data_IF_801602496039
#
_entry.id   IF_801602496039
#
_cell.length_a   1.000
_cell.length_b   1.000
_cell.length_c   1.000
_cell.angle_alpha   90.00
_cell.angle_beta   90.00
_cell.angle_gamma   90.00
#
_symmetry.space_group_name_H-M   'P 1'
#
loop_
_entity.id
_entity.type
_entity.pdbx_description
1 polymer ?
#
# COMPACT_ATOMS: atom_id res chain seq x y z
N UNK A 1 12.88 -7.47 -6.01
CA UNK A 1 13.51 -8.16 -6.02
C UNK A 1 11.92 -9.69 -6.01
N UNK A 2 10.98 -9.59 -6.04
CA UNK A 2 10.01 -10.72 -5.47
C UNK A 2 9.69 -10.71 -7.16
N UNK A 3 9.36 -9.67 -8.03
CA UNK A 3 8.99 -10.07 -9.34
C UNK A 3 9.83 -10.82 -10.75
N UNK A 4 10.88 -10.94 -10.11
CA UNK A 4 11.36 -11.78 -10.91
C UNK A 4 11.79 -13.39 -10.47
N UNK A 5 11.06 -13.33 -9.20
CA UNK A 5 11.06 -14.74 -8.87
C UNK A 5 9.62 -15.19 -9.22
N UNK A 6 8.32 -14.73 -9.83
CA UNK A 6 7.16 -14.94 -9.98
C UNK A 6 7.56 -15.39 -11.80
N UNK A 7 7.83 -14.25 -12.38
CA UNK A 7 8.11 -14.83 -13.90
C UNK A 7 8.74 -16.07 -14.17
N UNK A 8 9.78 -16.19 -13.42
CA UNK A 8 10.87 -17.62 -13.30
C UNK A 8 9.74 -18.61 -13.04
N UNK A 9 8.97 -18.49 -12.06
CA UNK A 9 8.06 -19.79 -11.53
C UNK A 9 7.41 -20.25 -12.72
N UNK A 10 6.18 -18.96 -13.11
CA UNK A 10 5.12 -19.53 -13.92
C UNK A 10 6.37 -19.53 -15.84
N UNK A 11 7.22 -19.49 -15.88
CA UNK A 11 8.06 -20.26 -17.06
C UNK A 11 8.23 -21.35 -16.83
N UNK A 12 8.61 -21.61 -16.06
CA UNK A 12 9.07 -23.30 -15.08
C UNK A 12 7.77 -23.97 -15.62
N UNK A 13 6.55 -23.01 -14.40
CA UNK A 13 4.91 -23.93 -14.99
C UNK A 13 4.75 -24.16 -16.49
N UNK A 14 4.72 -23.03 -17.24
CA UNK A 14 4.31 -23.52 -18.51
C UNK A 14 5.59 -24.68 -19.05
N UNK A 15 6.95 -24.68 -19.08
CA UNK A 15 7.94 -25.92 -19.92
C UNK A 15 7.07 -27.21 -19.03
N UNK A 16 7.10 -27.35 -17.44
CA UNK A 16 6.51 -28.78 -17.07
C UNK A 16 5.19 -28.87 -17.99
N UNK A 17 4.38 -27.79 -18.55
CA UNK A 17 3.14 -28.34 -19.05
C UNK A 17 3.26 -28.96 -20.48
N UNK A 18 4.22 -28.19 -21.09
CA UNK A 18 4.47 -28.13 -22.22
C UNK A 18 5.50 -30.09 -22.41
N UNK A 19 6.36 -30.25 -21.59
CA UNK A 19 6.71 -31.54 -21.19
C UNK A 19 5.93 -32.59 -20.49
N UNK A 20 4.51 -32.39 -20.32
CA UNK A 20 3.22 -33.12 -19.83
C UNK A 20 2.94 -33.20 -20.93
N UNK A 21 2.95 -32.57 -22.37
CA UNK A 21 1.65 -32.83 -23.25
C UNK A 21 2.60 -33.45 -23.99
N UNK A 22 3.45 -33.27 -23.92
CA UNK A 22 4.85 -34.02 -24.91
C UNK A 22 5.07 -35.33 -24.61
N UNK A 23 4.02 -36.03 -23.64
CA UNK A 23 4.34 -37.16 -22.32
C UNK A 23 5.78 -37.66 -22.02
N UNK A 24 6.00 -36.66 -21.47
CA UNK A 24 7.63 -36.79 -20.61
C UNK A 24 6.75 -36.90 -19.01
N UNK A 25 7.49 -38.20 -18.44
CA UNK A 25 7.26 -38.46 -17.17
C UNK A 25 8.08 -38.17 -16.45
N UNK A 26 8.84 -37.77 -16.55
CA UNK A 26 10.45 -37.23 -15.09
C UNK A 26 10.83 -36.21 -16.31
N UNK A 27 11.66 -35.09 -15.50
CA UNK A 27 12.43 -34.25 -16.19
C UNK A 27 13.35 -33.74 -14.88
N UNK A 28 14.63 -34.03 -15.48
CA UNK A 28 15.47 -33.36 -14.59
C UNK A 28 15.16 -31.99 -13.92
N UNK A 29 15.43 -31.61 -12.82
CA UNK A 29 15.51 -30.02 -12.06
C UNK A 29 16.26 -29.12 -13.05
N UNK A 30 17.79 -29.67 -13.39
CA UNK A 30 18.69 -28.59 -13.56
C UNK A 30 18.11 -28.07 -15.48
N UNK A 31 18.06 -29.06 -16.05
CA UNK A 31 17.68 -28.90 -17.17
C UNK A 31 16.12 -28.09 -17.51
N UNK A 32 14.99 -28.44 -16.36
CA UNK A 32 13.92 -27.61 -16.69
C UNK A 32 14.24 -25.92 -15.68
N UNK A 33 15.25 -25.89 -15.40
CA UNK A 33 15.86 -24.47 -15.07
C UNK A 33 16.44 -23.79 -16.19
N UNK A 34 17.26 -24.83 -16.41
CA UNK A 34 17.66 -24.16 -17.81
C UNK A 34 17.06 -23.53 -19.13
N UNK A 35 16.07 -24.50 -19.36
CA UNK A 35 15.08 -24.34 -20.17
C UNK A 35 14.55 -22.92 -20.08
N UNK A 36 13.56 -22.84 -18.33
CA UNK A 36 12.90 -22.08 -18.10
C UNK A 36 13.66 -20.27 -18.53
N UNK A 37 15.10 -20.85 -18.23
CA UNK A 37 15.94 -19.39 -17.85
C UNK A 37 16.59 -18.97 -19.72
N UNK A 38 16.09 -19.78 -20.47
CA UNK A 38 16.37 -19.82 -22.20
C UNK A 38 15.04 -19.09 -22.71
N UNK A 39 13.86 -19.55 -21.84
CA UNK A 39 12.60 -19.35 -23.03
C UNK A 39 12.72 -17.77 -22.10
N UNK A 40 12.81 -17.49 -20.74
CA UNK A 40 12.83 -16.27 -20.90
C UNK A 40 13.75 -15.13 -21.43
N UNK A 41 14.75 -15.54 -21.82
CA UNK A 41 15.98 -14.94 -22.33
C UNK A 41 15.57 -14.42 -24.34
N UNK A 42 14.94 -15.64 -24.26
CA UNK A 42 14.34 -15.43 -25.78
C UNK A 42 13.23 -14.79 -25.72
N UNK A 43 12.03 -14.27 -25.17
CA UNK A 43 11.30 -13.66 -24.62
C UNK A 43 11.87 -12.01 -24.39
N UNK A 44 12.94 -12.05 -24.07
CA UNK A 44 14.05 -10.69 -23.85
C UNK A 44 14.29 -10.22 -25.24
N UNK A 45 14.97 -11.10 -25.90
CA UNK A 45 15.54 -11.01 -27.01
C UNK A 45 14.53 -10.80 -27.60
N UNK A 46 12.98 -11.04 -28.36
CA UNK A 46 12.12 -10.91 -28.86
C UNK A 46 11.69 -9.54 -28.91
N UNK A 47 11.59 -9.06 -27.24
CA UNK A 47 10.74 -7.68 -27.54
C UNK A 47 11.86 -6.74 -27.95
N UNK A 48 13.26 -7.16 -27.14
CA UNK A 48 14.06 -6.19 -27.66
C UNK A 48 14.40 -5.95 -29.54
N UNK A 49 14.49 -6.69 -30.30
CA UNK A 49 14.58 -6.53 -31.54
C UNK A 49 13.15 -5.96 -32.10
N UNK A 50 11.65 -6.47 -31.62
CA UNK A 50 10.94 -5.70 -31.85
C UNK A 50 10.36 -4.35 -31.09
N UNK A 51 10.83 -4.19 -30.64
CA UNK A 51 11.43 -2.14 -29.77
C UNK A 51 12.45 -1.94 -31.07
N UNK A 52 13.38 -2.66 -31.22
CA UNK A 52 14.39 -1.46 -32.62
C UNK A 52 13.58 -1.39 -33.96
N UNK A 53 12.34 -2.74 -33.78
CA UNK A 53 12.07 -2.36 -35.25
C UNK A 53 11.28 -1.31 -35.54
N UNK A 54 10.21 -1.13 -34.12
CA UNK A 54 9.04 0.44 -33.77
C UNK A 54 10.34 1.22 -33.53
N UNK A 55 11.18 1.29 -32.88
CA UNK A 55 12.32 2.72 -33.32
C UNK A 55 12.39 3.07 -34.71
N UNK A 56 13.28 2.30 -35.52
CA UNK A 56 13.06 2.38 -36.64
C UNK A 56 12.09 3.01 -37.69
N UNK A 57 10.88 2.69 -37.47
CA UNK A 57 10.02 3.17 -38.02
C UNK A 57 9.03 4.63 -37.21
N UNK A 58 9.95 4.70 -35.98
CA UNK A 58 9.27 6.30 -35.37
C UNK A 58 8.01 5.84 -35.30
N UNK A 59 7.31 4.31 -34.30
CA UNK A 59 6.55 4.13 -33.97
C UNK A 59 6.78 3.56 -32.28
N UNK A 60 5.63 3.54 -31.90
CA UNK A 60 5.79 3.38 -29.61
C UNK A 60 5.05 2.04 -29.64
N UNK A 61 4.28 1.71 -31.03
CA UNK A 61 3.73 0.30 -30.52
C UNK A 61 4.20 -0.49 -31.97
N UNK A 62 4.08 -1.69 -31.41
CA UNK A 62 4.53 -2.67 -32.45
C UNK A 62 3.12 -3.50 -33.10
N UNK A 63 3.39 -3.69 -34.74
CA UNK A 63 2.33 -4.21 -35.28
C UNK A 63 2.26 -5.68 -35.23
N UNK A 64 1.00 -6.26 -35.60
CA UNK A 64 1.06 -7.74 -35.94
C UNK A 64 2.36 -8.64 -37.09
N UNK A 65 2.32 -7.44 -38.14
CA UNK A 65 3.24 -7.39 -39.32
C UNK A 65 4.52 -7.16 -39.08
N UNK A 66 4.85 -6.51 -37.75
CA UNK A 66 6.52 -6.57 -37.42
C UNK A 66 6.48 -7.73 -36.82
N UNK A 67 5.98 -8.33 -35.87
CA UNK A 67 5.77 -9.63 -34.80
C UNK A 67 6.21 -10.47 -35.83
N UNK A 68 5.57 -10.54 -37.16
CA UNK A 68 5.19 -12.09 -38.45
C UNK A 68 6.79 -11.64 -38.96
N UNK A 69 7.12 -10.12 -38.90
CA UNK A 69 8.88 -10.74 -39.77
C UNK A 69 9.94 -10.81 -39.15
N UNK A 70 9.67 -11.09 -37.54
CA UNK A 70 10.62 -11.46 -36.73
C UNK A 70 10.39 -12.88 -36.69
N UNK A 71 9.31 -13.46 -36.73
CA UNK A 71 8.80 -14.79 -36.53
C UNK A 71 9.37 -15.64 -38.14
N UNK A 72 9.59 -14.61 -39.24
CA UNK A 72 9.71 -15.47 -40.40
C UNK A 72 11.03 -15.76 -40.36
N UNK A 73 12.17 -15.64 -39.58
CA UNK A 73 13.17 -15.84 -39.18
C UNK A 73 13.32 -17.37 -38.67
N UNK A 74 12.33 -17.80 -38.08
CA UNK A 74 12.09 -18.53 -37.55
C UNK A 74 11.37 -19.52 -38.39
N UNK A 75 12.19 -20.69 -39.40
CA UNK A 75 11.89 -20.95 -40.45
C UNK A 75 10.49 -22.06 -40.48
N UNK A 76 10.55 -22.34 -39.15
CA UNK A 76 9.54 -24.07 -39.01
C UNK A 76 8.39 -23.52 -37.76
N UNK A 77 7.74 -22.45 -38.21
CA UNK A 77 6.29 -22.11 -37.30
C UNK A 77 5.51 -23.52 -36.89
N UNK A 78 5.66 -24.78 -36.12
CA UNK A 78 4.64 -25.97 -36.60
C UNK A 78 3.12 -25.31 -36.28
N UNK A 79 2.50 -25.73 -37.55
CA UNK A 79 0.94 -25.62 -37.53
C UNK A 79 0.34 -25.55 -36.47
N UNK A 80 -0.27 -24.73 -35.46
CA UNK A 80 -1.37 -24.59 -34.26
C UNK A 80 -2.19 -26.08 -34.22
N UNK A 81 -1.81 -26.53 -33.82
CA UNK A 81 -1.83 -28.28 -33.45
C UNK A 81 -3.25 -28.64 -32.26
N UNK A 82 -2.81 -27.53 -31.20
CA UNK A 82 -3.50 -27.54 -30.09
C UNK A 82 -3.86 -26.12 -29.63
N UNK A 83 -4.64 -25.55 -29.15
CA UNK A 83 -5.19 -24.45 -28.38
C UNK A 83 -4.71 -24.68 -27.08
N UNK A 84 -3.37 -24.07 -26.88
CA UNK A 84 -3.24 -24.36 -24.92
C UNK A 84 -4.29 -23.36 -24.52
N UNK A 85 -4.72 -23.78 -24.06
CA UNK A 85 -5.81 -22.47 -22.88
C UNK A 85 -5.02 -22.19 -22.04
N UNK A 86 -3.99 -21.88 -22.11
CA UNK A 86 -3.17 -21.10 -20.72
C UNK A 86 -4.45 -20.38 -19.73
N UNK A 87 -4.37 -21.60 -18.61
CA UNK A 87 -5.11 -21.10 -17.96
C UNK A 87 -4.20 -20.43 -16.88
N UNK A 88 -4.33 -19.26 -17.25
CA UNK A 88 -3.70 -18.01 -16.27
C UNK A 88 -4.36 -17.91 -15.12
N UNK A 89 -3.86 -18.78 -14.08
CA UNK A 89 -4.65 -18.65 -12.80
C UNK A 89 -4.39 -16.83 -12.47
N UNK A 90 -5.28 -15.95 -12.43
CA UNK A 90 -5.25 -14.66 -12.39
C UNK A 90 -4.39 -14.39 -11.18
N UNK A 91 -3.31 -13.93 -11.25
CA UNK A 91 -2.66 -13.48 -10.51
C UNK A 91 -3.13 -11.99 -9.85
N UNK A 92 -3.64 -12.74 -8.53
CA UNK A 92 -4.35 -11.87 -6.99
C UNK A 92 -3.34 -10.71 -7.13
N UNK A 93 -3.62 -9.63 -7.62
CA UNK A 93 -3.05 -8.60 -7.20
C UNK A 93 -3.24 -8.53 -5.95
N UNK A 94 -1.98 -8.11 -5.38
CA UNK A 94 -2.08 -7.80 -3.95
C UNK A 94 -2.99 -6.88 -3.68
N UNK A 95 -4.40 -7.26 -3.08
CA UNK A 95 -5.16 -5.88 -2.56
C UNK A 95 -4.53 -4.94 -1.80
N UNK A 96 -3.72 -3.87 -2.52
CA UNK A 96 -2.93 -3.26 -1.47
C UNK A 96 -4.19 -2.83 0.09
N UNK A 97 -3.64 -2.63 0.78
CA UNK A 97 -4.30 -2.70 2.48
C UNK A 97 -4.58 -1.25 2.88
N UNK A 98 -5.71 -0.76 2.60
CA UNK A 98 -6.16 0.50 2.48
C UNK A 98 -6.69 0.52 3.92
N UNK A 99 -5.89 1.31 4.94
CA UNK A 99 -7.08 1.33 5.89
C UNK A 99 -7.72 2.38 5.83
N UNK A 100 -8.97 2.52 6.84
CA UNK A 100 -10.03 3.33 6.48
C UNK A 100 -9.50 5.05 6.44
N UNK A 101 -8.28 5.12 6.98
CA UNK A 101 -7.53 6.72 7.72
C UNK A 101 -7.03 7.08 5.89
N UNK A 102 -6.56 6.36 4.89
CA UNK A 102 -6.21 6.62 3.75
C UNK A 102 -7.38 6.37 2.61
N UNK A 103 -8.72 6.62 2.97
CA UNK A 103 -10.04 6.46 2.12
C UNK A 103 -9.63 7.33 1.88
N UNK A 104 -9.76 7.99 0.05
CA UNK A 104 -10.29 9.06 -0.78
C UNK A 104 -11.46 10.00 0.04
N UNK A 105 -11.93 10.62 0.24
CA UNK A 105 -12.85 11.55 0.81
C UNK A 105 -13.94 12.21 -0.49
N UNK A 106 -15.26 11.89 -0.54
CA UNK A 106 -15.92 12.40 -1.17
C UNK A 106 -15.56 13.83 -1.64
N UNK A 107 -15.31 14.01 -3.19
CA UNK A 107 -15.41 15.24 -3.70
C UNK A 107 -16.54 16.25 -3.23
N UNK A 108 -16.36 17.32 -3.21
CA UNK A 108 -16.92 18.31 -2.76
C UNK A 108 -18.07 18.38 -3.98
N UNK A 109 -19.29 18.80 -4.03
CA UNK A 109 -20.05 19.10 -5.28
C UNK A 109 -19.54 19.67 -6.73
N UNK A 110 -18.69 20.46 -6.59
CA UNK A 110 -18.37 21.57 -7.40
C UNK A 110 -16.71 21.25 -7.87
N UNK A 111 -16.27 19.87 -7.66
CA UNK A 111 -14.83 19.87 -7.82
C UNK A 111 -14.97 19.05 -9.51
N UNK A 112 -14.24 19.35 -10.01
CA UNK A 112 -13.93 19.06 -11.63
C UNK A 112 -12.81 18.16 -11.68
N UNK A 113 -13.49 16.91 -12.65
CA UNK A 113 -12.90 15.84 -12.53
C UNK A 113 -11.41 15.79 -13.04
N UNK A 114 -10.84 17.02 -13.94
CA UNK A 114 -9.43 16.95 -14.58
C UNK A 114 -9.06 17.39 -13.82
N UNK A 115 -9.37 18.20 -12.38
CA UNK A 115 -7.89 18.36 -11.60
C UNK A 115 -7.77 17.04 -10.15
N UNK A 116 -6.49 17.39 -10.23
CA UNK A 116 -5.57 16.78 -9.23
C UNK A 116 -6.21 15.76 -7.98
N UNK A 117 -6.21 14.47 -7.52
CA UNK A 117 -7.26 14.09 -6.76
C UNK A 117 -6.68 14.89 -4.92
N UNK A 118 -7.54 15.04 -4.70
CA UNK A 118 -7.93 15.92 -3.28
C UNK A 118 -6.89 14.56 -2.37
N UNK A 119 -5.34 14.92 -1.54
CA UNK A 119 -4.92 14.14 -0.49
C UNK A 119 -5.63 13.45 0.13
N UNK A 120 -5.35 12.42 0.78
CA UNK A 120 -6.28 11.48 1.94
C UNK A 120 -6.48 12.56 3.42
N UNK A 121 -8.12 12.00 3.94
CA UNK A 121 -8.59 12.82 4.52
C UNK A 121 -7.64 13.23 6.08
N UNK A 122 -6.36 12.37 6.29
CA UNK A 122 -5.36 12.47 7.44
C UNK A 122 -5.01 13.85 7.16
N UNK A 123 -4.91 14.10 6.05
CA UNK A 123 -3.37 15.37 5.35
C UNK A 123 -4.18 16.93 5.51
N UNK A 124 -5.83 16.75 5.43
CA UNK A 124 -6.29 18.11 5.89
C UNK A 124 -7.33 18.27 6.62
N UNK A 125 -8.00 17.37 6.84
CA UNK A 125 -9.25 17.04 7.99
C UNK A 125 -8.51 17.16 9.62
N UNK A 126 -8.74 18.86 10.43
CA UNK A 126 -8.64 18.42 11.46
C UNK A 126 -9.64 17.85 12.21
N UNK A 127 -9.57 16.63 12.33
CA UNK A 127 -10.47 16.28 13.58
C UNK A 127 -10.13 16.90 14.73
N UNK A 128 -11.39 17.50 15.63
CA UNK A 128 -11.08 17.27 17.18
C UNK A 128 -11.06 16.14 17.95
N UNK A 129 -9.75 16.37 18.41
CA UNK A 129 -9.72 14.82 19.76
C UNK A 129 -10.54 15.21 20.67
N UNK A 130 -11.35 15.05 20.90
CA UNK A 130 -11.91 14.82 21.99
C UNK A 130 -10.94 13.61 22.98
N UNK A 131 -10.53 14.04 23.61
CA UNK A 131 -10.03 13.25 24.49
C UNK A 131 -10.87 13.08 25.66
N UNK A 132 -11.28 11.59 25.74
CA UNK A 132 -11.99 11.23 26.76
C UNK A 132 -11.14 11.57 28.37
N UNK A 133 -10.81 12.72 29.13
CA UNK A 133 -10.79 13.00 30.36
C UNK A 133 -11.29 11.94 31.17
N UNK A 134 -11.54 11.11 31.41
CA UNK A 134 -12.25 10.93 32.87
C UNK A 134 -12.28 11.55 33.43
N UNK A 135 -13.81 11.85 33.59
CA UNK A 135 -14.34 13.25 34.65
C UNK A 135 -14.17 12.50 36.30
N UNK A 136 -13.35 12.61 36.85
CA UNK A 136 -13.20 11.94 38.30
C UNK A 136 -13.94 13.31 39.15
N UNK A 137 -15.09 13.20 39.09
CA UNK A 137 -15.78 13.81 40.69
C UNK A 137 -15.38 13.49 41.63
N UNK A 138 -14.93 12.72 42.42
CA UNK A 138 -14.49 12.66 43.41
C UNK A 138 -13.33 13.17 43.61
N UNK A 139 -12.16 13.02 42.40
CA UNK A 139 -10.61 13.55 42.68
C UNK A 139 -10.75 15.39 42.79
N UNK A 140 -11.81 15.72 41.90
CA UNK A 140 -12.09 17.40 41.97
C UNK A 140 -12.92 17.64 43.18
N UNK A 141 -13.46 17.08 43.76
CA UNK A 141 -13.71 17.20 45.23
C UNK A 141 -12.54 17.30 46.21
N UNK A 142 -11.64 16.44 45.51
CA UNK A 142 -10.53 16.10 46.88
C UNK A 142 -9.78 17.49 46.51
N UNK A 143 -9.22 17.42 45.23
CA UNK A 143 -8.12 18.78 45.27
C UNK A 143 -8.83 19.84 45.80
N UNK A 144 -10.11 20.18 45.36
CA UNK A 144 -10.68 20.95 46.07
C UNK A 144 -10.82 21.59 47.93
N UNK A 145 -10.81 20.90 48.39
CA UNK A 145 -10.57 20.49 49.61
C UNK A 145 -9.23 20.86 50.50
N UNK A 146 -8.57 19.91 49.69
CA UNK A 146 -7.12 20.21 49.85
C UNK A 146 -6.72 21.75 49.87
N UNK A 147 -7.03 22.16 48.60
CA UNK A 147 -6.62 23.94 48.73
C UNK A 147 -7.56 24.66 49.41
N UNK A 148 -8.45 24.46 49.98
CA UNK A 148 -9.17 24.96 50.58
C UNK A 148 -8.39 24.75 52.33
N UNK A 149 -7.95 23.95 52.53
CA UNK A 149 -7.06 23.64 53.75
C UNK A 149 -5.93 24.46 54.25
N UNK A 150 -5.20 24.29 52.55
CA UNK A 150 -3.85 25.34 52.67
C UNK A 150 -4.22 26.78 52.56
N UNK A 151 -4.90 27.15 51.83
CA UNK A 151 -5.15 28.69 51.65
C UNK A 151 -5.75 29.21 53.42
N UNK A 152 -6.61 28.10 54.33
CA UNK A 152 -6.71 28.43 56.00
C UNK A 152 -5.84 28.35 56.06
N UNK A 153 -4.52 27.43 56.27
CA UNK A 153 -3.26 27.32 56.94
C UNK A 153 -2.62 28.45 56.73
N UNK A 154 -2.74 29.06 55.32
CA UNK A 154 -1.46 30.22 55.16
C UNK A 154 -2.42 31.17 55.65
N UNK A 155 -3.04 31.66 55.60
CA UNK A 155 -4.40 32.71 56.37
C UNK A 155 -3.71 32.63 58.08
N UNK A 156 -4.66 31.68 58.32
CA UNK A 156 -4.05 31.23 60.08
C UNK A 156 -2.41 32.02 60.11
N UNK A 157 -1.30 31.74 59.31
CA UNK A 157 -0.13 32.22 59.88
C UNK A 157 0.11 33.17 59.50
N UNK A 158 -0.74 34.15 58.54
CA UNK A 158 -0.60 35.50 58.11
C UNK A 158 -1.17 35.97 59.44
N UNK A 159 -1.56 35.87 59.84
CA UNK A 159 -2.79 36.28 60.98
C UNK A 159 -2.08 36.02 62.66
N UNK A 160 -1.02 35.12 62.85
CA UNK A 160 0.01 34.51 64.00
C UNK A 160 1.14 35.36 63.70
N UNK A 161 1.28 35.48 62.24
CA UNK A 161 2.55 36.69 62.11
C UNK A 161 2.41 38.01 62.54
N UNK A 162 0.96 38.56 61.97
CA UNK A 162 0.66 40.05 62.11
C UNK A 162 -0.12 40.54 63.31
N UNK A 163 -0.04 39.59 64.36
CA UNK A 163 -0.49 40.45 65.59
C UNK A 163 -2.05 40.82 65.74
N UNK A 164 -2.57 41.49 64.11
CA UNK A 164 -3.55 41.85 64.42
C UNK A 164 -4.85 41.14 63.59
N UNK A 165 -5.91 41.19 64.34
CA UNK A 165 -7.05 40.27 64.22
C UNK A 165 -8.17 41.44 62.37
N UNK A 166 -7.80 40.72 61.68
CA UNK A 166 -8.47 41.32 60.11
C UNK A 166 -9.66 41.54 61.03
N UNK A 167 -10.36 43.23 60.71
CA UNK A 167 -11.43 43.70 60.99
C UNK A 167 -12.35 43.18 59.91
N UNK A 168 -12.22 42.62 58.99
CA UNK A 168 -13.19 41.96 57.77
C UNK A 168 -13.01 40.57 58.15
N UNK A 169 -12.61 39.75 59.31
CA UNK A 169 -12.93 38.31 58.92
C UNK A 169 -14.59 37.92 59.52
N UNK A 170 -15.42 38.64 59.21
CA UNK A 170 -16.43 38.53 59.41
C UNK A 170 -17.56 37.98 58.53
N UNK A 171 -17.29 37.25 57.60
CA UNK A 171 -17.53 36.61 56.28
C UNK A 171 -17.53 35.47 56.32
N UNK A 172 -17.16 34.47 56.92
CA UNK A 172 -16.70 33.15 56.86
C UNK A 172 -16.98 32.51 58.85
N UNK A 173 -18.56 33.05 58.49
CA UNK A 173 -19.40 31.93 59.23
C UNK A 173 -20.63 31.77 58.52
#
# INVERSE_FOLDING_TARGET
MEENKTVKSAARHCVSRLLADSGFTSSNEKALTLLSNTLVDYIIYLSSTLKKQCEIAHRSSPTLIDATLILKDVKDLPSPTKTLEVLVEPTALPEEFRSEICTYVDYPTNYYEFLPRFPPAHTFKNTAIKRRVPDDRAQKARLRNEQTIEVVDNLFNVLKKTGKVLRRANYLL
#
